data_IF_690292390658
#
_entry.id   IF_690292390658
#
_cell.length_a   1.000
_cell.length_b   1.000
_cell.length_c   1.000
_cell.angle_alpha   90.00
_cell.angle_beta   90.00
_cell.angle_gamma   90.00
#
_symmetry.space_group_name_H-M   'P 1'
#
loop_
_entity.id
_entity.type
_entity.pdbx_description
1 polymer ?
#
# COMPACT_ATOMS: atom_id res chain seq x y z
N UNK A 1 17.85 -13.32 -24.34
CA UNK A 1 17.11 -14.61 -25.70
C UNK A 1 16.04 -13.36 -26.52
N UNK A 2 15.98 -14.10 -28.07
CA UNK A 2 14.50 -13.69 -28.52
C UNK A 2 13.69 -14.31 -27.90
N UNK A 3 12.89 -13.29 -28.20
CA UNK A 3 11.09 -13.31 -27.39
C UNK A 3 10.37 -14.26 -28.90
N UNK A 4 9.89 -15.49 -27.94
CA UNK A 4 9.19 -16.55 -28.42
C UNK A 4 7.09 -16.23 -28.24
N UNK A 5 6.20 -16.05 -29.12
CA UNK A 5 5.42 -16.21 -29.41
C UNK A 5 4.45 -17.28 -28.02
N UNK A 6 5.16 -18.29 -28.09
CA UNK A 6 4.47 -19.70 -28.03
C UNK A 6 4.49 -19.83 -25.96
N UNK A 7 5.13 -18.89 -25.63
CA UNK A 7 5.57 -19.13 -24.17
C UNK A 7 4.17 -17.68 -23.72
N UNK A 8 3.91 -17.47 -24.41
CA UNK A 8 2.76 -15.96 -24.22
C UNK A 8 1.25 -17.31 -23.97
N UNK A 9 0.94 -16.53 -22.56
CA UNK A 9 -0.60 -16.98 -22.12
C UNK A 9 -1.37 -15.94 -21.91
N UNK A 10 -2.38 -15.79 -22.83
CA UNK A 10 -3.44 -14.56 -22.81
C UNK A 10 -4.51 -14.92 -21.86
N UNK A 11 -5.03 -14.45 -21.01
CA UNK A 11 -5.74 -14.45 -19.82
C UNK A 11 -6.95 -13.72 -20.22
N UNK A 12 -8.16 -14.01 -20.60
CA UNK A 12 -9.67 -13.38 -20.81
C UNK A 12 -10.07 -12.48 -19.73
N UNK A 13 -9.05 -12.00 -18.83
CA UNK A 13 -9.24 -11.13 -17.04
C UNK A 13 -8.29 -11.13 -16.49
N UNK A 14 -8.28 -10.72 -15.31
CA UNK A 14 -7.46 -10.56 -14.07
C UNK A 14 -8.52 -11.68 -12.54
N UNK A 15 -8.96 -12.19 -13.43
CA UNK A 15 -9.16 -13.07 -12.27
C UNK A 15 -9.23 -14.73 -12.54
N UNK A 16 -9.58 -15.55 -11.62
CA UNK A 16 -9.25 -17.07 -11.58
C UNK A 16 -9.74 -17.68 -13.35
N UNK A 17 -8.56 -18.55 -13.60
CA UNK A 17 -8.59 -19.22 -15.10
C UNK A 17 -10.12 -20.17 -14.86
N UNK A 18 -10.75 -19.19 -16.06
CA UNK A 18 -12.13 -19.67 -16.65
C UNK A 18 -11.80 -20.98 -17.45
N UNK A 19 -11.18 -22.32 -17.13
CA UNK A 19 -11.36 -22.81 -18.25
C UNK A 19 -9.59 -24.34 -18.44
N UNK A 20 -9.07 -23.97 -17.25
CA UNK A 20 -7.84 -24.63 -16.88
C UNK A 20 -6.80 -24.76 -18.24
N UNK A 21 -6.79 -23.28 -19.02
CA UNK A 21 -6.48 -22.86 -19.75
C UNK A 21 -4.72 -22.99 -18.89
N UNK A 22 -3.84 -21.85 -17.65
CA UNK A 22 -2.99 -22.32 -17.43
C UNK A 22 -2.63 -23.62 -16.78
N UNK A 23 -3.02 -24.81 -16.67
CA UNK A 23 -2.44 -25.57 -16.66
C UNK A 23 -2.42 -26.46 -17.77
N UNK A 24 -3.11 -26.36 -18.49
CA UNK A 24 -2.78 -27.26 -19.86
C UNK A 24 -1.36 -26.33 -20.72
N UNK A 25 -1.62 -24.86 -20.71
CA UNK A 25 0.03 -24.62 -20.81
C UNK A 25 1.01 -24.84 -20.20
N UNK A 26 1.10 -24.66 -18.85
CA UNK A 26 1.98 -25.06 -18.07
C UNK A 26 2.54 -26.94 -18.76
N UNK A 27 1.62 -27.41 -18.63
CA UNK A 27 2.01 -29.41 -19.81
C UNK A 27 2.51 -29.10 -21.08
N UNK A 28 2.56 -28.34 -21.38
CA UNK A 28 2.53 -27.64 -23.10
C UNK A 28 4.10 -27.17 -22.75
N UNK A 29 4.36 -26.70 -22.20
CA UNK A 29 6.01 -26.06 -21.39
C UNK A 29 6.60 -26.38 -20.59
N UNK A 30 6.84 -27.85 -20.11
CA UNK A 30 7.39 -28.16 -19.27
C UNK A 30 9.46 -27.72 -19.53
N UNK A 31 9.83 -27.08 -19.86
CA UNK A 31 11.07 -26.53 -19.70
C UNK A 31 10.76 -25.43 -18.86
N UNK A 32 10.10 -24.81 -19.05
CA UNK A 32 9.89 -23.15 -18.19
C UNK A 32 10.26 -23.66 -16.57
N UNK A 33 11.32 -22.42 -16.60
CA UNK A 33 12.17 -21.83 -14.79
C UNK A 33 11.65 -20.99 -14.76
N UNK A 34 10.96 -19.99 -15.47
CA UNK A 34 10.79 -18.93 -15.07
C UNK A 34 8.96 -18.52 -15.65
N UNK A 35 8.38 -17.41 -14.82
CA UNK A 35 7.15 -17.19 -15.15
C UNK A 35 6.94 -15.69 -15.02
N UNK A 36 6.37 -14.93 -15.65
CA UNK A 36 6.28 -13.06 -15.25
C UNK A 36 4.88 -13.01 -15.40
N UNK A 37 4.25 -12.92 -14.62
CA UNK A 37 3.03 -12.96 -14.53
C UNK A 37 2.72 -11.00 -14.85
N UNK A 38 1.57 -10.64 -15.36
CA UNK A 38 1.14 -9.29 -15.58
C UNK A 38 0.58 -8.59 -14.22
N UNK A 39 0.07 -9.27 -13.13
CA UNK A 39 -0.61 -8.77 -11.90
C UNK A 39 -0.23 -9.56 -10.95
N UNK A 40 0.06 -9.55 -9.32
CA UNK A 40 0.65 -10.23 -8.29
C UNK A 40 -0.91 -11.30 -8.60
N UNK A 41 -2.00 -11.01 -8.55
CA UNK A 41 -3.40 -11.96 -8.59
C UNK A 41 -3.26 -12.40 -9.25
N UNK A 42 -2.81 -12.85 -10.94
CA UNK A 42 -2.24 -13.88 -11.32
C UNK A 42 -1.22 -15.07 -11.30
N UNK A 43 -0.20 -14.19 -10.39
CA UNK A 43 0.93 -15.05 -9.57
C UNK A 43 0.27 -15.81 -8.74
N UNK A 44 -0.73 -15.26 -8.15
CA UNK A 44 -1.47 -16.09 -7.36
C UNK A 44 -2.01 -17.36 -7.26
N UNK A 45 -3.11 -17.18 -8.68
CA UNK A 45 -3.29 -18.66 -9.28
C UNK A 45 -2.47 -19.52 -9.43
N UNK A 46 -1.49 -18.94 -10.02
CA UNK A 46 0.00 -19.81 -11.12
C UNK A 46 0.44 -20.55 -9.51
N UNK A 47 0.58 -19.85 -8.49
CA UNK A 47 1.13 -20.47 -7.48
C UNK A 47 0.52 -21.85 -7.38
N UNK A 48 -1.39 -21.57 -6.96
CA UNK A 48 -1.84 -22.89 -6.54
C UNK A 48 -1.92 -23.99 -7.92
N UNK A 49 -1.80 -23.61 -9.11
CA UNK A 49 -1.70 -24.20 -10.12
C UNK A 49 -0.13 -25.22 -10.72
N UNK A 50 0.96 -24.87 -9.86
CA UNK A 50 2.19 -25.35 -9.50
C UNK A 50 2.13 -26.26 -8.51
N UNK A 51 1.69 -25.67 -7.44
CA UNK A 51 1.82 -26.53 -6.15
C UNK A 51 0.67 -27.92 -6.61
N UNK A 52 -0.22 -28.12 -7.47
CA UNK A 52 -1.18 -28.91 -7.79
C UNK A 52 -0.34 -30.15 -8.57
N UNK A 53 0.34 -29.33 -9.32
CA UNK A 53 0.94 -30.23 -10.29
C UNK A 53 2.95 -30.77 -9.64
N UNK A 54 2.80 -30.29 -8.31
CA UNK A 54 4.18 -30.84 -7.49
C UNK A 54 5.40 -29.91 -7.55
N UNK A 55 5.27 -28.41 -8.46
CA UNK A 55 6.32 -27.81 -8.63
C UNK A 55 6.08 -26.61 -7.93
N UNK A 56 7.78 -26.25 -6.95
CA UNK A 56 8.03 -25.39 -5.94
C UNK A 56 8.30 -24.21 -6.56
N UNK A 57 7.11 -22.67 -6.10
CA UNK A 57 7.76 -21.63 -6.76
C UNK A 57 9.27 -21.04 -6.21
N UNK A 58 9.62 -20.67 -6.48
CA UNK A 58 11.15 -20.45 -6.49
C UNK A 58 12.18 -20.72 -6.18
N UNK A 59 12.07 -22.62 -6.98
CA UNK A 59 12.91 -23.42 -6.89
C UNK A 59 12.69 -24.30 -8.14
N UNK A 60 11.84 -24.57 -8.15
CA UNK A 60 11.50 -25.76 -9.44
C UNK A 60 11.01 -24.95 -10.68
N UNK A 61 10.67 -23.73 -10.32
CA UNK A 61 10.45 -22.46 -11.30
C UNK A 61 9.87 -21.17 -10.55
N UNK A 62 10.70 -20.36 -10.94
CA UNK A 62 10.43 -18.82 -10.80
C UNK A 62 9.46 -18.25 -10.86
N UNK A 63 8.89 -17.24 -10.31
CA UNK A 63 7.27 -16.61 -10.90
C UNK A 63 7.95 -15.02 -9.91
N UNK A 64 7.50 -13.86 -11.09
CA UNK A 64 7.21 -12.66 -10.92
C UNK A 64 6.02 -12.52 -10.77
N UNK A 65 5.72 -11.21 -10.59
CA UNK A 65 4.15 -10.46 -10.71
C UNK A 65 4.54 -9.27 -10.96
N UNK A 66 3.68 -8.08 -10.74
CA UNK A 66 3.18 -6.46 -11.37
C UNK A 66 2.69 -6.14 -9.79
N UNK A 67 2.75 -4.89 -9.26
CA UNK A 67 1.81 -3.79 -8.43
C UNK A 67 1.98 -4.14 -7.08
N UNK A 68 3.21 -4.81 -6.53
CA UNK A 68 4.04 -4.99 -5.20
C UNK A 68 2.55 -4.98 -4.22
N UNK A 69 1.21 -5.71 -4.30
CA UNK A 69 0.34 -6.04 -3.27
C UNK A 69 0.34 -6.31 -2.18
N UNK A 70 0.06 -6.15 -0.84
CA UNK A 70 0.67 -6.24 0.41
C UNK A 70 0.22 -7.53 0.62
N UNK A 71 -0.24 -8.69 -0.48
CA UNK A 71 -0.93 -10.07 0.07
C UNK A 71 0.72 -10.43 -0.52
N UNK A 72 1.06 -9.93 -1.40
CA UNK A 72 2.33 -10.89 -2.31
C UNK A 72 3.67 -11.05 -0.89
N UNK A 73 3.67 -10.25 0.19
CA UNK A 73 4.77 -10.56 1.03
C UNK A 73 4.28 -11.85 1.88
N UNK A 74 3.07 -11.99 1.77
CA UNK A 74 2.29 -13.32 2.53
C UNK A 74 2.09 -14.40 1.63
N UNK A 75 2.25 -14.32 0.15
CA UNK A 75 2.60 -15.90 -0.34
C UNK A 75 3.76 -16.53 0.46
N UNK A 76 3.48 -17.88 -0.06
CA UNK A 76 4.64 -18.47 0.01
C UNK A 76 5.31 -19.41 -1.13
N UNK A 77 6.27 -19.36 -1.44
CA UNK A 77 7.15 -18.54 -0.66
C UNK A 77 6.83 -16.81 -1.16
N UNK A 78 6.64 -15.78 -0.38
CA UNK A 78 7.16 -14.19 -0.83
C UNK A 78 7.21 -13.98 -1.91
N UNK A 79 6.16 -13.42 -3.06
CA UNK A 79 6.43 -13.13 -4.24
C UNK A 79 7.13 -12.13 -4.55
N UNK A 80 7.96 -12.23 -5.28
CA UNK A 80 8.62 -10.98 -5.90
C UNK A 80 7.94 -10.07 -6.98
N UNK A 81 8.23 -9.08 -7.01
CA UNK A 81 6.52 -8.20 -7.71
C UNK A 81 7.57 -7.08 -8.34
N UNK A 82 7.44 -6.24 -9.57
CA UNK A 82 7.37 -4.91 -9.97
C UNK A 82 6.23 -3.96 -8.92
N UNK A 83 6.93 -2.79 -7.93
CA UNK A 83 6.04 -2.15 -7.21
C UNK A 83 6.13 -0.59 -8.47
N UNK A 84 4.76 -0.41 -8.98
CA UNK A 84 4.73 1.09 -9.60
C UNK A 84 3.84 1.76 -8.36
N UNK A 85 4.17 2.83 -8.15
CA UNK A 85 4.08 3.33 -6.45
C UNK A 85 2.16 4.00 -7.60
N UNK A 86 1.48 3.31 -6.76
CA UNK A 86 -0.61 3.78 -6.95
C UNK A 86 -0.63 4.99 -6.40
N UNK A 87 -0.16 5.63 -5.65
CA UNK A 87 -0.51 7.02 -4.98
C UNK A 87 -0.09 8.02 -5.71
N UNK A 88 1.78 7.47 -6.34
CA UNK A 88 1.99 8.61 -7.42
C UNK A 88 1.26 8.33 -8.33
N UNK A 89 1.22 7.62 -9.18
CA UNK A 89 0.15 7.03 -10.28
C UNK A 89 -1.12 8.39 -10.24
N UNK A 90 -1.86 7.94 -9.22
CA UNK A 90 -2.90 8.46 -9.28
C UNK A 90 -3.00 10.10 -8.81
N UNK A 91 -2.05 10.67 -8.00
CA UNK A 91 -1.51 11.68 -7.55
C UNK A 91 -0.97 12.55 -9.58
N UNK A 92 -0.20 11.95 -9.42
CA UNK A 92 0.01 12.49 -11.68
C UNK A 92 -0.99 12.58 -12.17
N UNK A 93 -1.98 11.41 -12.22
CA UNK A 93 -3.44 11.40 -13.13
C UNK A 93 -4.45 13.16 -12.48
N UNK A 94 -4.65 13.21 -11.62
CA UNK A 94 -5.37 13.89 -11.02
C UNK A 94 -4.68 15.31 -11.79
N UNK A 95 -3.17 15.59 -11.05
CA UNK A 95 -2.74 16.85 -12.02
C UNK A 95 -2.75 17.01 -13.36
N UNK A 96 -2.17 15.82 -13.71
CA UNK A 96 -2.54 15.72 -15.56
C UNK A 96 -4.02 16.07 -16.03
N UNK A 97 -4.94 15.93 -15.51
CA UNK A 97 -6.57 16.07 -15.53
C UNK A 97 -6.49 17.53 -15.03
N UNK A 98 -5.76 18.29 -14.52
CA UNK A 98 -6.25 19.78 -13.95
C UNK A 98 -5.49 20.47 -15.12
N UNK A 99 -3.91 19.98 -15.28
CA UNK A 99 -3.56 20.58 -16.68
C UNK A 99 -4.10 20.61 -17.58
N UNK A 100 -4.63 19.29 -18.60
CA UNK A 100 -6.01 19.19 -19.45
C UNK A 100 -6.44 20.18 -19.54
N UNK A 101 -7.52 20.42 -17.88
CA UNK A 101 -8.61 21.46 -18.07
C UNK A 101 -8.20 22.92 -18.50
N UNK A 102 -6.83 23.28 -17.47
CA UNK A 102 -6.30 24.93 -17.85
C UNK A 102 -6.08 25.27 -18.93
N UNK A 103 -5.27 24.13 -19.25
CA UNK A 103 -4.14 24.67 -20.39
C UNK A 103 -4.88 23.87 -21.82
N UNK A 104 -5.38 22.91 -21.77
CA UNK A 104 -5.98 22.09 -23.04
C UNK A 104 -4.51 21.27 -23.57
N UNK A 105 -4.40 20.58 -22.72
CA UNK A 105 -3.46 19.53 -23.31
C UNK A 105 -2.44 18.91 -22.35
N UNK A 106 -1.91 17.76 -21.99
CA UNK A 106 -0.97 17.12 -21.36
C UNK A 106 -0.03 16.55 -22.12
N UNK A 107 1.26 15.85 -21.16
CA UNK A 107 2.53 15.07 -21.60
C UNK A 107 2.13 13.76 -20.61
N UNK A 108 2.45 12.47 -21.88
CA UNK A 108 3.16 11.23 -21.26
C UNK A 108 4.05 11.58 -20.42
N UNK A 109 4.16 11.09 -19.10
CA UNK A 109 4.89 11.01 -18.18
C UNK A 109 5.02 9.19 -17.79
N UNK A 110 6.60 9.20 -17.54
CA UNK A 110 6.66 8.11 -17.22
C UNK A 110 7.11 7.67 -15.78
N UNK A 111 6.73 6.67 -14.83
CA UNK A 111 7.07 6.58 -13.33
C UNK A 111 7.75 5.37 -13.14
N UNK A 112 8.90 5.51 -12.45
CA UNK A 112 9.94 4.36 -12.58
C UNK A 112 9.31 3.41 -11.69
N UNK A 113 9.00 2.09 -11.90
CA UNK A 113 8.84 1.02 -11.67
C UNK A 113 10.05 0.59 -11.30
N UNK A 114 10.25 -0.27 -10.24
CA UNK A 114 11.18 -1.16 -8.73
C UNK A 114 10.75 -2.18 -9.14
N UNK A 115 11.85 -3.29 -9.23
CA UNK A 115 11.71 -4.74 -9.38
C UNK A 115 12.09 -4.87 -7.96
N UNK A 116 11.41 -5.92 -6.99
CA UNK A 116 11.60 -6.04 -5.63
C UNK A 116 11.71 -7.72 -5.62
N UNK A 117 12.59 -7.96 -5.76
CA UNK A 117 13.03 -9.72 -5.79
C UNK A 117 12.51 -10.43 -4.41
N UNK A 118 12.05 -11.33 -4.48
CA UNK A 118 11.59 -12.21 -2.78
C UNK A 118 11.82 -13.70 -3.15
N UNK A 119 11.71 -14.28 -2.17
CA UNK A 119 12.15 -15.99 -2.42
C UNK A 119 11.43 -16.33 -3.73
N UNK A 120 10.20 -16.25 -4.03
CA UNK A 120 9.90 -16.77 -5.52
C UNK A 120 10.94 -16.56 -6.69
N UNK A 121 11.90 -16.12 -6.82
CA UNK A 121 12.95 -15.86 -7.90
C UNK A 121 14.12 -16.55 -7.27
N UNK A 122 14.53 -17.02 -6.53
CA UNK A 122 15.41 -17.69 -5.89
C UNK A 122 16.72 -16.66 -5.29
N UNK A 123 16.26 -15.63 -4.76
CA UNK A 123 16.68 -14.57 -4.53
C UNK A 123 17.51 -15.61 -3.10
N UNK A 124 18.83 -15.68 -2.65
CA UNK A 124 19.43 -15.58 -1.82
C UNK A 124 19.62 -14.15 -1.14
N UNK A 125 19.50 -13.90 0.35
CA UNK A 125 19.14 -12.63 0.61
C UNK A 125 20.10 -11.64 0.41
N UNK A 126 20.25 -11.36 -1.07
CA UNK A 126 21.12 -10.10 -0.82
C UNK A 126 20.78 -8.83 -0.63
N UNK A 127 19.95 -8.54 0.30
CA UNK A 127 19.39 -6.96 0.98
C UNK A 127 19.99 -7.47 2.61
N UNK A 128 20.15 -8.66 3.28
CA UNK A 128 20.97 -9.05 4.42
C UNK A 128 22.62 -8.78 4.40
N UNK A 129 23.07 -9.24 2.57
CA UNK A 129 24.57 -8.33 2.41
C UNK A 129 25.06 -7.29 2.28
N UNK A 130 23.62 -6.19 1.49
CA UNK A 130 24.24 -5.15 1.31
C UNK A 130 24.28 -4.28 2.51
N UNK A 131 23.26 -4.30 3.70
CA UNK A 131 23.35 -3.31 4.86
C UNK A 131 24.26 -4.34 5.79
N UNK A 132 24.41 -5.07 6.24
CA UNK A 132 25.55 -5.51 6.64
C UNK A 132 27.24 -4.87 6.64
N UNK A 133 27.15 -4.94 5.10
CA UNK A 133 29.04 -4.79 4.39
C UNK A 133 28.43 -3.05 4.37
N UNK A 134 27.44 -2.22 4.38
CA UNK A 134 27.52 -0.91 4.64
C UNK A 134 27.89 -0.79 6.09
N UNK A 135 26.94 -0.99 7.18
CA UNK A 135 27.71 -1.31 8.44
C UNK A 135 28.85 -1.05 8.57
N UNK A 136 29.36 -2.40 8.18
CA UNK A 136 31.09 -2.66 8.32
C UNK A 136 31.84 -1.61 7.89
N UNK A 137 31.74 -1.55 6.89
CA UNK A 137 32.77 -0.50 5.71
C UNK A 137 32.66 1.02 6.51
N UNK A 138 31.30 1.64 7.26
CA UNK A 138 31.18 2.98 7.93
C UNK A 138 32.26 2.35 9.24
N UNK A 139 32.16 0.95 10.41
CA UNK A 139 33.03 1.03 11.17
C UNK A 139 34.07 0.91 10.61
N UNK A 140 34.60 0.51 9.93
CA UNK A 140 36.23 0.32 9.31
C UNK A 140 37.05 1.67 9.33
N UNK A 141 36.12 2.52 8.38
CA UNK A 141 36.55 3.78 8.59
C UNK A 141 36.18 4.89 9.26
N UNK A 142 34.99 4.40 10.55
CA UNK A 142 35.01 5.34 11.60
C UNK A 142 34.29 6.36 11.22
N UNK A 143 33.06 6.56 10.61
CA UNK A 143 32.52 7.54 9.88
C UNK A 143 31.36 7.21 11.28
N UNK A 144 30.84 8.83 11.25
CA UNK A 144 30.06 8.99 12.36
C UNK A 144 29.26 8.39 12.28
N UNK A 145 28.19 8.25 13.92
CA UNK A 145 27.13 7.51 13.94
C UNK A 145 25.43 8.01 13.09
N UNK A 146 25.78 9.48 13.32
CA UNK A 146 25.00 10.23 12.36
C UNK A 146 24.69 9.65 10.82
N UNK A 147 25.69 9.58 10.45
CA UNK A 147 26.17 9.15 8.88
C UNK A 147 25.32 7.37 8.65
N UNK A 148 25.80 6.94 9.78
CA UNK A 148 25.27 5.45 9.21
C UNK A 148 24.02 5.48 10.09
N UNK A 149 23.07 6.46 10.63
CA UNK A 149 21.93 6.23 10.98
C UNK A 149 21.05 6.89 9.55
N UNK A 150 21.37 7.87 8.86
CA UNK A 150 21.37 8.67 7.72
C UNK A 150 21.04 7.36 6.45
N UNK A 151 22.27 6.31 6.44
CA UNK A 151 22.18 5.34 5.23
C UNK A 151 21.29 4.11 6.01
N UNK A 152 21.42 3.94 7.14
CA UNK A 152 20.23 3.22 7.63
C UNK A 152 18.75 3.83 7.57
N UNK A 153 18.44 4.87 7.83
CA UNK A 153 16.84 5.32 7.21
C UNK A 153 16.75 5.52 5.98
N UNK A 154 17.48 5.73 4.67
CA UNK A 154 17.35 6.07 3.77
C UNK A 154 17.10 4.53 3.11
N UNK A 155 17.95 3.54 3.42
CA UNK A 155 17.43 1.77 3.10
C UNK A 155 16.43 1.48 3.66
N UNK A 156 16.03 1.87 5.01
CA UNK A 156 14.29 1.42 5.21
C UNK A 156 13.46 2.11 4.80
N UNK A 157 13.49 3.41 3.95
CA UNK A 157 12.41 3.71 3.23
C UNK A 157 12.49 3.36 1.34
N UNK A 158 13.84 2.99 1.38
CA UNK A 158 13.97 2.78 -0.40
C UNK A 158 13.70 3.73 -1.41
N UNK A 159 13.74 4.59 -0.95
CA UNK A 159 13.21 6.41 -2.05
C UNK A 159 12.16 6.60 -2.24
N UNK A 160 11.20 5.76 -0.79
CA UNK A 160 9.48 5.83 -1.29
C UNK A 160 9.56 7.75 -0.99
N UNK A 161 8.48 8.20 -1.50
CA UNK A 161 8.10 9.41 -1.17
C UNK A 161 7.04 9.22 0.02
N UNK A 162 8.03 9.92 1.03
CA UNK A 162 7.14 10.04 2.53
C UNK A 162 5.91 11.51 2.57
N UNK A 163 4.99 11.56 2.27
CA UNK A 163 4.35 13.02 2.69
C UNK A 163 4.15 13.85 3.77
N UNK A 164 4.54 12.78 4.94
CA UNK A 164 4.97 13.41 6.42
C UNK A 164 6.21 14.12 6.56
N UNK A 165 6.21 15.11 6.94
CA UNK A 165 7.87 16.33 6.52
C UNK A 165 8.92 15.78 7.37
N UNK A 166 8.32 15.11 8.74
CA UNK A 166 9.16 14.71 10.19
C UNK A 166 9.36 13.00 10.33
N UNK A 167 8.69 12.48 9.27
CA UNK A 167 8.31 10.84 9.39
C UNK A 167 9.93 10.40 9.50
N UNK A 168 10.82 11.01 8.45
CA UNK A 168 12.27 10.37 8.34
C UNK A 168 12.67 10.83 9.26
N UNK A 169 12.95 11.85 9.49
CA UNK A 169 13.67 12.92 10.87
C UNK A 169 13.56 11.84 11.71
N UNK A 170 12.38 11.53 12.29
CA UNK A 170 11.94 10.62 13.57
C UNK A 170 12.51 9.02 13.25
N UNK A 171 12.47 8.64 12.54
CA UNK A 171 13.83 7.16 11.63
C UNK A 171 14.89 8.01 12.27
N UNK A 172 15.33 8.52 10.91
CA UNK A 172 16.53 8.97 11.96
C UNK A 172 17.06 9.01 13.54
N UNK A 173 16.54 9.90 13.74
CA UNK A 173 16.83 10.08 15.25
C UNK A 173 16.58 8.66 16.00
N UNK A 174 15.87 7.80 15.75
CA UNK A 174 15.52 6.77 16.43
C UNK A 174 17.03 5.73 16.46
N UNK A 175 17.77 5.71 14.89
CA UNK A 175 18.81 5.15 14.55
C UNK A 175 19.96 5.35 15.45
N UNK A 176 19.68 6.82 15.19
CA UNK A 176 21.23 7.84 15.42
C UNK A 176 21.21 7.50 17.06
N UNK A 177 20.13 7.24 17.98
CA UNK A 177 19.57 7.35 19.49
C UNK A 177 20.21 5.98 19.49
N UNK A 178 19.76 4.57 19.16
CA UNK A 178 20.23 3.00 19.22
C UNK A 178 22.16 3.59 19.02
N UNK A 179 22.63 4.14 18.18
CA UNK A 179 24.03 4.07 17.77
C UNK A 179 24.65 4.66 19.19
N UNK A 180 24.25 5.04 19.70
CA UNK A 180 24.96 6.27 20.58
C UNK A 180 25.02 5.68 22.11
N UNK A 181 23.64 4.44 21.89
CA UNK A 181 23.69 4.06 23.42
C UNK A 181 25.01 3.02 23.33
N UNK A 182 25.99 3.04 24.89
CA UNK A 182 26.73 1.85 25.60
C UNK A 182 25.88 0.54 25.86
N UNK A 183 26.49 -0.44 25.88
CA UNK A 183 26.09 -1.41 27.13
C UNK A 183 25.76 -1.11 28.39
N UNK A 184 25.89 -0.45 29.36
CA UNK A 184 26.33 0.06 30.01
C UNK A 184 24.25 0.76 30.33
N UNK A 185 23.92 1.44 29.34
CA UNK A 185 22.89 2.54 28.88
C UNK A 185 21.69 1.65 28.97
N UNK A 186 21.49 0.05 28.41
CA UNK A 186 20.97 -1.17 27.87
C UNK A 186 19.88 -1.13 29.24
N UNK A 187 20.36 -1.14 30.39
CA UNK A 187 20.25 -1.70 31.64
C UNK A 187 18.69 -0.12 32.39
N UNK A 188 19.23 1.09 31.68
CA UNK A 188 18.74 2.41 32.22
C UNK A 188 16.86 2.32 31.64
N UNK A 189 15.74 2.76 33.06
CA UNK A 189 14.48 2.74 32.69
C UNK A 189 14.21 4.08 31.43
N UNK A 190 15.23 5.11 32.04
CA UNK A 190 15.25 6.25 31.15
C UNK A 190 15.03 5.71 29.41
N UNK A 191 15.81 5.28 28.88
CA UNK A 191 16.34 4.36 27.55
C UNK A 191 15.29 3.51 27.50
N UNK A 192 14.71 2.77 27.93
CA UNK A 192 13.43 1.57 27.85
C UNK A 192 11.97 2.91 27.53
N UNK A 193 12.22 3.71 28.25
CA UNK A 193 10.85 4.84 27.82
C UNK A 193 10.99 5.75 26.91
N UNK A 194 12.20 6.01 26.71
CA UNK A 194 12.40 6.75 25.28
C UNK A 194 12.60 5.95 24.00
N UNK A 195 12.68 4.59 24.26
CA UNK A 195 12.96 3.55 22.86
C UNK A 195 11.63 3.21 22.93
N UNK A 196 10.79 3.51 23.90
CA UNK A 196 9.18 3.47 23.50
C UNK A 196 8.11 4.60 23.03
N UNK A 197 9.44 6.03 23.02
CA UNK A 197 8.69 6.65 22.89
C UNK A 197 8.99 6.73 21.13
N UNK A 198 9.97 6.40 20.71
CA UNK A 198 10.30 6.28 19.08
C UNK A 198 9.28 5.32 18.54
N UNK A 199 9.30 4.26 19.61
CA UNK A 199 8.69 3.50 18.61
C UNK A 199 7.34 3.58 18.43
N UNK A 200 6.41 3.95 19.41
CA UNK A 200 4.92 4.43 19.19
C UNK A 200 5.15 6.25 18.34
N UNK A 201 6.04 6.98 17.85
CA UNK A 201 6.02 7.86 16.89
C UNK A 201 6.12 7.27 15.45
N UNK A 202 7.00 6.08 15.23
CA UNK A 202 7.62 5.19 14.05
C UNK A 202 6.31 4.58 13.51
N UNK A 203 5.59 3.69 15.19
CA UNK A 203 4.59 3.08 14.60
C UNK A 203 2.97 3.40 14.79
N UNK A 204 2.53 4.40 14.08
CA UNK A 204 1.69 5.48 13.85
C UNK A 204 0.72 4.83 12.36
N UNK A 205 0.02 5.53 12.38
CA UNK A 205 -0.93 4.43 11.80
C UNK A 205 -1.06 5.28 10.17
N UNK A 206 -0.72 6.80 9.67
CA UNK A 206 -1.16 7.46 9.13
C UNK A 206 0.63 7.01 8.33
N UNK A 207 1.46 6.92 8.61
CA UNK A 207 2.97 6.88 8.12
C UNK A 207 3.64 5.50 8.11
N UNK A 208 3.20 4.58 8.86
CA UNK A 208 3.37 3.49 8.90
C UNK A 208 4.09 2.32 7.75
N UNK A 209 2.87 2.53 6.63
CA UNK A 209 3.03 2.35 4.97
C UNK A 209 4.23 2.74 4.68
N UNK A 210 4.81 3.97 4.84
CA UNK A 210 5.93 3.84 3.88
C UNK A 210 7.01 3.29 3.85
N UNK A 211 7.31 2.79 5.35
CA UNK A 211 8.26 1.92 6.06
C UNK A 211 8.42 0.55 5.47
N UNK A 212 9.28 0.04 5.26
CA UNK A 212 10.12 -1.50 5.17
C UNK A 212 10.13 -1.84 6.47
N UNK A 213 9.09 -2.45 6.90
CA UNK A 213 9.23 -3.18 8.36
C UNK A 213 10.67 -4.39 8.32
N UNK A 214 10.44 -5.06 7.20
CA UNK A 214 11.73 -6.48 7.04
C UNK A 214 12.93 -5.45 7.28
N UNK A 215 13.44 -4.54 6.19
CA UNK A 215 14.29 -3.68 6.30
C UNK A 215 15.13 -3.21 7.23
N UNK A 216 13.95 -2.51 8.55
CA UNK A 216 14.05 -2.19 9.88
C UNK A 216 14.24 -3.01 10.96
N UNK A 217 14.17 -4.23 10.68
CA UNK A 217 14.43 -5.12 11.15
C UNK A 217 15.73 -6.46 11.24
N UNK A 218 15.66 -6.28 9.93
CA UNK A 218 17.00 -6.33 8.96
C UNK A 218 18.34 -5.15 9.89
N UNK A 219 18.12 -3.71 10.06
CA UNK A 219 18.67 -2.69 10.30
C UNK A 219 19.07 -3.48 11.82
N UNK A 220 18.22 -3.59 12.42
CA UNK A 220 18.29 -3.67 14.03
C UNK A 220 19.04 -5.03 14.50
N UNK A 221 18.50 -6.28 13.62
CA UNK A 221 19.44 -7.41 14.46
C UNK A 221 21.12 -6.74 13.64
N UNK A 222 21.47 -5.91 13.01
CA UNK A 222 22.94 -5.76 13.04
C UNK A 222 23.20 -4.34 14.12
N UNK A 223 22.62 -4.00 14.44
CA UNK A 223 23.29 -2.96 15.59
C UNK A 223 23.30 -3.43 16.95
N UNK A 224 22.02 -4.78 17.17
CA UNK A 224 21.96 -5.51 18.34
C UNK A 224 22.28 -7.01 18.15
N UNK A 225 23.39 -7.11 17.77
CA UNK A 225 24.05 -7.56 17.11
C UNK A 225 25.08 -8.13 18.59
N UNK A 226 24.14 -9.90 19.66
CA UNK A 226 25.18 -9.75 20.85
C UNK A 226 26.79 -10.58 20.71
N UNK A 227 26.39 -11.35 19.07
CA UNK A 227 27.93 -11.94 18.85
C UNK A 227 29.28 -11.48 19.24
N UNK A 228 28.99 -9.93 18.98
CA UNK A 228 30.17 -9.09 18.67
C UNK A 228 30.85 -8.71 20.18
N UNK A 229 30.36 -9.20 21.49
CA UNK A 229 30.49 -9.07 22.88
C UNK A 229 31.35 -10.04 23.61
N UNK A 230 32.43 -10.43 24.22
CA UNK A 230 33.12 -11.42 24.47
C UNK A 230 32.76 -11.75 26.10
N UNK A 231 32.26 -10.73 26.89
CA UNK A 231 31.43 -10.96 28.01
C UNK A 231 30.22 -11.61 28.08
N UNK A 232 30.13 -12.07 29.12
CA UNK A 232 28.59 -13.11 29.54
C UNK A 232 27.60 -12.29 29.62
N UNK A 233 27.57 -11.36 30.65
CA UNK A 233 27.12 -10.57 31.40
C UNK A 233 26.80 -9.07 30.23
N UNK A 234 27.32 -8.71 29.54
CA UNK A 234 27.04 -8.04 28.45
C UNK A 234 26.22 -8.41 27.48
N UNK A 235 26.42 -9.64 27.33
CA UNK A 235 25.44 -10.37 26.05
C UNK A 235 23.88 -10.43 27.01
N UNK A 236 23.14 -10.88 28.27
CA UNK A 236 22.36 -11.32 28.46
C UNK A 236 21.84 -9.72 28.33
N UNK A 237 22.40 -8.76 29.16
CA UNK A 237 21.76 -7.37 28.99
C UNK A 237 21.47 -6.92 27.62
N UNK A 238 22.45 -6.94 26.48
CA UNK A 238 22.25 -6.36 25.25
C UNK A 238 20.59 -7.32 24.57
N UNK A 239 20.56 -8.66 25.27
CA UNK A 239 19.74 -9.67 24.43
C UNK A 239 18.61 -9.80 25.20
N UNK A 240 17.88 -8.81 26.52
CA UNK A 240 16.92 -8.70 27.35
C UNK A 240 17.02 -7.17 26.30
N UNK A 241 17.48 -6.24 25.95
CA UNK A 241 17.29 -5.07 25.73
C UNK A 241 17.00 -5.55 23.68
N UNK A 242 17.25 -5.87 23.23
CA UNK A 242 17.12 -7.01 22.43
C UNK A 242 15.45 -7.45 22.42
N UNK A 243 14.69 -7.91 23.03
CA UNK A 243 13.81 -8.37 23.26
C UNK A 243 12.63 -7.48 23.72
N UNK A 244 13.12 -6.69 24.60
CA UNK A 244 12.03 -5.60 24.59
C UNK A 244 11.83 -4.30 23.83
N UNK A 245 12.89 -4.33 22.61
CA UNK A 245 12.68 -3.37 21.29
C UNK A 245 11.64 -4.14 20.77
N UNK A 246 11.85 -5.69 20.22
CA UNK A 246 11.29 -5.99 19.46
C UNK A 246 10.12 -6.66 20.38
N UNK A 247 9.33 -6.42 21.42
CA UNK A 247 8.22 -6.87 21.68
C UNK A 247 7.32 -5.47 21.87
N UNK A 248 7.89 -4.12 22.36
CA UNK A 248 7.07 -3.00 21.48
C UNK A 248 7.11 -2.99 20.02
N UNK A 249 8.01 -3.05 19.44
CA UNK A 249 7.43 -2.79 18.00
C UNK A 249 6.32 -3.84 17.57
N UNK A 250 6.35 -5.55 17.91
CA UNK A 250 5.60 -6.51 17.84
C UNK A 250 4.39 -6.03 18.12
N UNK A 251 4.25 -5.31 19.56
CA UNK A 251 2.93 -4.60 20.21
C UNK A 251 2.28 -3.79 19.50
N UNK A 252 3.02 -3.22 19.27
CA UNK A 252 2.42 -1.66 18.43
C UNK A 252 2.05 -1.90 17.15
N UNK A 253 2.56 -2.82 16.33
CA UNK A 253 2.04 -3.06 15.16
C UNK A 253 0.97 -3.66 15.43
N UNK A 254 0.93 -4.74 16.13
CA UNK A 254 -0.58 -5.73 16.06
C UNK A 254 -1.47 -4.85 16.55
N UNK A 255 -1.49 -3.29 17.85
CA UNK A 255 -2.51 -3.06 17.74
C UNK A 255 -2.82 -1.88 16.54
N UNK A 256 -1.89 -1.64 15.94
CA UNK A 256 -2.53 -0.93 14.37
C UNK A 256 -3.49 -1.74 13.59
N UNK A 257 -2.75 -3.33 13.63
CA UNK A 257 -3.43 -4.24 12.85
C UNK A 257 -4.85 -4.05 13.35
N UNK A 258 -5.20 -4.37 14.58
CA UNK A 258 -6.83 -4.16 15.68
C UNK A 258 -7.14 -2.77 14.84
N UNK A 259 -6.77 -1.88 14.95
CA UNK A 259 -7.28 -0.67 14.42
C UNK A 259 -7.72 -0.58 12.77
N UNK A 260 -6.82 -0.87 11.92
CA UNK A 260 -7.08 -1.19 10.93
C UNK A 260 -8.18 -1.83 10.54
N UNK A 261 -8.40 -3.49 11.26
CA UNK A 261 -9.71 -4.29 11.03
C UNK A 261 -10.73 -3.79 11.23
N UNK A 262 -10.40 -2.78 12.56
CA UNK A 262 -12.02 -2.01 13.42
C UNK A 262 -12.44 -1.47 12.29
N UNK A 263 -11.69 -0.55 11.70
CA UNK A 263 -12.02 0.60 10.78
C UNK A 263 -12.32 0.01 9.37
N UNK A 264 -11.85 -1.15 8.95
CA UNK A 264 -12.24 -2.05 7.70
C UNK A 264 -13.52 -2.75 8.30
N UNK A 265 -14.32 -3.48 9.86
CA UNK A 265 -14.90 -3.64 9.54
C UNK A 265 -16.60 -2.45 9.81
N UNK A 266 -15.85 -1.37 10.43
CA UNK A 266 -16.51 -0.48 10.38
C UNK A 266 -16.90 0.05 9.11
N UNK A 267 -16.27 -0.03 8.08
CA UNK A 267 -16.68 0.91 7.09
C UNK A 267 -17.02 -0.35 5.90
N UNK A 268 -17.00 -1.94 5.84
CA UNK A 268 -17.64 -2.57 5.44
C UNK A 268 -19.09 -2.61 6.06
N UNK A 269 -19.51 -2.49 7.26
CA UNK A 269 -20.90 -2.58 7.61
C UNK A 269 -21.59 -1.37 7.19
N UNK A 270 -20.68 -0.11 7.07
CA UNK A 270 -21.20 0.67 6.35
C UNK A 270 -21.89 1.00 5.16
N UNK A 271 -20.80 0.06 4.59
CA UNK A 271 -20.95 -0.28 2.94
C UNK A 271 -22.15 -0.70 2.92
N UNK A 272 -22.52 -1.91 3.69
CA UNK A 272 -23.39 -2.74 3.61
C UNK A 272 -25.12 -2.56 3.67
N UNK A 273 -24.77 -1.42 4.84
CA UNK A 273 -25.94 -0.68 4.99
C UNK A 273 -26.64 0.04 3.67
N UNK A 274 -25.43 1.08 3.34
CA UNK A 274 -25.68 1.77 1.59
C UNK A 274 -26.30 0.97 0.53
N UNK A 275 -25.55 -0.55 0.16
CA UNK A 275 -26.07 -1.31 -0.05
C UNK A 275 -27.64 -1.94 -0.21
N UNK A 276 -27.87 -2.07 1.05
CA UNK A 276 -29.13 -2.75 1.10
C UNK A 276 -29.76 -1.46 1.15
N UNK A 277 -29.72 -0.31 1.45
CA UNK A 277 -30.79 0.65 0.95
C UNK A 277 -30.75 0.75 -0.01
N UNK A 278 -29.70 0.28 -0.95
CA UNK A 278 -29.83 0.29 -2.48
C UNK A 278 -30.92 -0.76 -3.38
N UNK A 279 -31.15 -1.82 -2.26
CA UNK A 279 -31.67 -2.97 -2.99
C UNK A 279 -33.45 -2.77 -3.23
N UNK A 280 -33.68 -1.69 -2.21
CA UNK A 280 -35.30 -1.68 -2.34
C UNK A 280 -35.71 -1.13 -2.79
N UNK A 281 -36.95 -1.40 -3.73
CA UNK A 281 -38.23 -0.98 -4.64
C UNK A 281 -38.51 0.83 -4.27
N UNK A 282 -38.27 1.38 -3.03
CA UNK A 282 -38.91 2.58 -2.51
C UNK A 282 -38.10 3.70 -2.64
N UNK A 283 -37.84 4.37 -3.65
CA UNK A 283 -37.32 5.64 -3.79
C UNK A 283 -37.26 6.67 -2.82
N UNK A 284 -37.96 6.76 -1.70
CA UNK A 284 -37.98 7.96 -0.71
C UNK A 284 -37.58 7.74 0.38
N UNK A 285 -37.14 6.69 1.35
CA UNK A 285 -37.45 6.39 2.55
C UNK A 285 -35.29 5.96 2.14
N UNK A 286 -35.13 4.87 0.71
CA UNK A 286 -33.54 4.78 0.90
C UNK A 286 -32.46 5.69 0.42
N UNK A 287 -32.74 7.10 -0.03
CA UNK A 287 -32.04 8.28 -0.32
C UNK A 287 -31.64 8.78 1.01
N UNK A 288 -32.41 8.61 1.97
CA UNK A 288 -32.39 9.26 3.42
C UNK A 288 -31.38 8.43 3.85
N UNK A 289 -31.81 6.97 3.99
CA UNK A 289 -30.77 5.61 4.13
C UNK A 289 -29.16 6.02 3.79
N UNK A 290 -29.08 5.91 2.47
CA UNK A 290 -27.74 6.92 1.60
C UNK A 290 -27.15 7.71 2.16
N UNK A 291 -27.64 8.81 2.47
CA UNK A 291 -27.35 10.56 3.29
C UNK A 291 -26.93 10.18 4.26
N UNK A 292 -27.46 9.26 5.19
CA UNK A 292 -27.36 9.46 6.50
C UNK A 292 -25.88 8.60 7.04
N UNK A 293 -25.55 7.39 6.05
CA UNK A 293 -24.45 6.47 5.95
C UNK A 293 -23.01 7.04 5.37
N UNK A 294 -23.42 8.31 4.24
CA UNK A 294 -22.15 8.64 3.81
C UNK A 294 -20.93 9.22 4.99
N UNK A 295 -21.43 9.87 5.95
CA UNK A 295 -20.48 10.32 6.93
C UNK A 295 -19.70 9.32 7.33
N UNK A 296 -20.01 7.92 7.85
CA UNK A 296 -19.62 6.66 8.40
C UNK A 296 -18.35 6.14 7.06
N UNK A 297 -18.34 6.79 5.63
CA UNK A 297 -17.49 6.09 4.63
C UNK A 297 -16.33 7.36 5.09
N UNK A 298 -16.58 8.24 6.40
CA UNK A 298 -15.16 9.34 6.15
C UNK A 298 -15.17 10.52 5.03
N UNK A 299 -17.03 10.71 4.49
CA UNK A 299 -17.02 12.02 4.07
C UNK A 299 -17.74 13.24 4.48
N UNK A 300 -17.54 14.00 4.73
CA UNK A 300 -17.92 15.14 6.08
C UNK A 300 -19.03 15.97 4.66
N UNK A 301 -18.74 16.05 3.85
CA UNK A 301 -19.43 17.20 2.87
C UNK A 301 -19.89 15.92 1.32
N UNK A 302 -20.98 15.83 1.53
CA UNK A 302 -21.60 15.13 -0.02
C UNK A 302 -22.59 15.92 -0.74
N UNK A 303 -22.98 15.70 -1.99
CA UNK A 303 -23.91 16.01 -2.61
C UNK A 303 -23.95 15.10 -3.96
N UNK A 304 -25.10 14.71 -3.77
CA UNK A 304 -25.39 13.54 -4.95
C UNK A 304 -26.15 14.10 -5.74
N UNK A 305 -26.18 13.72 -7.28
CA UNK A 305 -27.14 14.38 -8.31
C UNK A 305 -27.68 13.21 -9.55
N UNK A 306 -28.66 13.26 -9.88
CA UNK A 306 -28.83 12.15 -10.88
C UNK A 306 -29.50 12.59 -11.87
N UNK A 307 -29.38 12.06 -12.70
CA UNK A 307 -30.03 12.65 -14.14
C UNK A 307 -31.96 12.33 -14.09
N UNK A 308 -32.41 13.42 -14.78
CA UNK A 308 -33.64 13.09 -14.60
C UNK A 308 -34.08 11.77 -15.43
N UNK A 309 -33.31 11.58 -16.22
CA UNK A 309 -33.54 10.30 -17.38
C UNK A 309 -32.45 9.67 -17.42
N UNK A 310 -32.53 8.03 -17.15
CA UNK A 310 -31.15 7.11 -17.27
C UNK A 310 -30.56 7.51 -18.89
N UNK A 311 -28.78 7.45 -18.23
CA UNK A 311 -28.53 7.74 -20.12
C UNK A 311 -27.38 6.37 -20.40
N UNK A 312 -27.91 5.76 -21.63
CA UNK A 312 -27.15 4.85 -21.74
C UNK A 312 -25.97 5.64 -22.71
N UNK A 313 -25.01 4.62 -22.64
CA UNK A 313 -23.94 4.89 -23.26
C UNK A 313 -23.13 3.45 -24.36
N UNK A 314 -22.71 3.39 -25.26
CA UNK A 314 -21.92 2.81 -26.14
C UNK A 314 -20.83 2.30 -26.30
N UNK A 315 -19.98 1.42 -26.03
CA UNK A 315 -18.68 2.04 -26.23
C UNK A 315 -17.84 2.88 -27.12
N UNK A 316 -18.43 3.38 -28.73
CA UNK A 316 -17.44 4.37 -29.40
C UNK A 316 -18.52 5.16 -29.44
N UNK A 317 -19.72 5.93 -29.12
CA UNK A 317 -20.15 6.67 -28.77
C UNK A 317 -19.80 8.03 -28.13
N UNK A 318 -19.84 9.35 -28.46
CA UNK A 318 -19.51 10.13 -27.42
C UNK A 318 -20.66 10.48 -26.84
N UNK A 319 -20.22 10.23 -25.68
CA UNK A 319 -21.54 11.12 -24.45
C UNK A 319 -22.14 11.63 -24.37
N UNK A 320 -23.04 11.80 -25.22
CA UNK A 320 -24.05 13.24 -24.72
C UNK A 320 -24.48 12.93 -23.42
N UNK A 321 -24.49 14.83 -23.05
CA UNK A 321 -24.60 14.95 -21.29
C UNK A 321 -26.28 15.40 -21.50
N UNK A 322 -27.02 15.12 -20.52
CA UNK A 322 -27.96 15.86 -20.20
C UNK A 322 -28.14 17.23 -19.99
N UNK A 323 -29.50 18.05 -20.49
CA UNK A 323 -29.45 19.33 -20.04
C UNK A 323 -28.84 19.72 -18.74
N UNK A 324 -29.54 18.77 -17.97
CA UNK A 324 -29.96 19.35 -16.03
C UNK A 324 -29.78 18.19 -15.48
N UNK A 325 -29.46 18.01 -14.44
CA UNK A 325 -29.57 17.09 -13.05
C UNK A 325 -30.21 17.84 -12.23
N UNK A 326 -30.39 17.23 -11.00
CA UNK A 326 -30.96 17.11 -9.69
C UNK A 326 -30.12 16.44 -8.77
N UNK A 327 -30.16 17.69 -7.78
CA UNK A 327 -29.62 17.62 -6.33
C UNK A 327 -30.38 16.63 -5.69
N UNK A 328 -30.41 15.45 -5.36
CA UNK A 328 -30.80 13.98 -4.76
C UNK A 328 -30.32 14.16 -2.94
N UNK A 329 -28.93 14.30 -2.42
CA UNK A 329 -28.23 14.43 -1.32
C UNK A 329 -27.68 15.15 -1.43
N UNK A 330 -27.72 16.31 0.04
CA UNK A 330 -27.07 16.93 0.41
C UNK A 330 -26.89 16.89 1.79
N UNK A 331 -25.04 16.88 1.99
CA UNK A 331 -24.52 16.52 3.24
C UNK A 331 -23.74 17.61 3.28
N UNK A 332 -23.60 18.31 4.65
CA UNK A 332 -22.56 19.53 5.09
C UNK A 332 -22.40 19.00 6.73
N UNK A 333 -21.09 18.82 6.94
CA UNK A 333 -20.54 18.66 8.65
C UNK A 333 -21.43 17.57 8.86
N UNK A 334 -21.25 16.57 8.52
CA UNK A 334 -21.89 14.80 8.89
C UNK A 334 -23.42 15.18 9.03
N UNK A 335 -23.96 16.13 8.67
CA UNK A 335 -25.31 16.28 8.66
C UNK A 335 -26.13 16.72 7.43
N UNK A 336 -27.52 15.97 6.85
CA UNK A 336 -28.17 15.92 5.87
C UNK A 336 -28.66 17.43 6.35
N UNK A 337 -28.45 17.89 5.00
CA UNK A 337 -29.31 19.19 4.40
C UNK A 337 -30.90 19.24 3.92
N UNK A 338 -31.47 20.06 4.18
CA UNK A 338 -32.58 19.99 3.28
C UNK A 338 -32.58 20.71 1.93
N UNK A 339 -32.71 19.62 1.13
CA UNK A 339 -32.64 19.64 -0.45
C UNK A 339 -33.72 20.88 -0.65
N UNK A 340 -33.40 21.99 -1.86
CA UNK A 340 -34.30 22.68 -2.60
C UNK A 340 -33.96 21.86 -3.63
N UNK A 341 -34.93 21.75 -4.62
CA UNK A 341 -35.14 21.44 -5.64
C UNK A 341 -34.06 22.04 -6.74
N UNK A 342 -33.07 21.83 -7.28
CA UNK A 342 -31.99 22.66 -7.53
C UNK A 342 -31.70 21.95 -9.09
N UNK A 343 -32.05 22.13 -10.12
CA UNK A 343 -31.71 21.69 -11.33
C UNK A 343 -30.34 22.67 -11.87
N UNK A 344 -29.33 21.51 -12.23
CA UNK A 344 -28.15 22.55 -12.42
C UNK A 344 -28.30 21.83 -13.68
N UNK A 345 -26.93 23.08 -14.32
CA UNK A 345 -26.37 22.41 -15.84
C UNK A 345 -25.16 21.57 -15.26
N UNK A 346 -24.90 20.65 -16.14
CA UNK A 346 -23.66 19.97 -16.23
C UNK A 346 -22.27 20.73 -16.19
N UNK A 347 -22.56 21.70 -17.19
CA UNK A 347 -21.32 22.65 -17.13
C UNK A 347 -21.00 23.59 -15.70
N UNK A 348 -22.13 23.66 -15.15
CA UNK A 348 -22.19 24.84 -14.02
C UNK A 348 -20.87 23.51 -12.69
N UNK A 349 -21.38 22.48 -12.58
CA UNK A 349 -20.68 21.89 -11.94
C UNK A 349 -19.12 21.69 -11.27
N UNK A 350 -17.63 22.11 -12.41
CA UNK A 350 -16.66 22.12 -12.77
C UNK A 350 -16.22 23.54 -11.74
N UNK A 351 -17.31 24.34 -11.59
CA UNK A 351 -17.53 25.93 -10.90
C UNK A 351 -17.41 25.59 -9.09
N UNK A 352 -18.24 25.02 -9.31
CA UNK A 352 -18.97 24.98 -7.93
C UNK A 352 -17.95 23.94 -7.05
N UNK A 353 -17.19 23.47 -7.52
CA UNK A 353 -16.31 22.40 -7.20
C UNK A 353 -15.27 22.71 -6.43
N UNK A 354 -14.53 23.96 -7.19
CA UNK A 354 -13.64 24.64 -6.69
C UNK A 354 -13.96 26.07 -5.44
N UNK A 355 -14.84 26.07 -5.69
CA UNK A 355 -15.73 27.44 -4.05
C UNK A 355 -15.98 26.87 -3.28
N UNK A 356 -16.01 25.72 -2.75
CA UNK A 356 -16.89 24.47 -1.74
C UNK A 356 -15.89 23.28 -1.25
N UNK A 357 -15.34 22.84 -0.41
CA UNK A 357 -14.65 21.69 0.39
C UNK A 357 -15.74 20.68 0.30
N UNK A 358 -16.29 19.93 -1.04
CA UNK A 358 -17.66 19.05 -1.04
C UNK A 358 -16.66 17.48 -1.86
N UNK A 359 -17.09 16.51 -1.36
CA UNK A 359 -16.26 14.99 -1.96
C UNK A 359 -17.81 14.62 -2.80
N UNK A 360 -18.04 14.61 -4.34
CA UNK A 360 -19.21 13.94 -4.51
C UNK A 360 -19.11 12.39 -5.20
N UNK A 361 -20.07 12.40 -5.16
CA UNK A 361 -20.39 10.47 -5.48
C UNK A 361 -21.35 10.60 -6.78
N UNK A 362 -20.60 9.77 -7.76
CA UNK A 362 -21.90 9.48 -8.72
C UNK A 362 -21.98 8.24 -9.00
N UNK A 363 -23.53 8.28 -8.21
CA UNK A 363 -23.57 6.53 -9.11
C UNK A 363 -24.63 6.89 -10.65
N UNK A 364 -24.34 5.86 -11.35
CA UNK A 364 -24.44 5.74 -12.54
C UNK A 364 -25.81 4.92 -12.36
#
# INVERSE_FOLDING_TARGET
MPFEEKYILSTPGYNIDSGNLMNKWLQENPELDGIMCVTDDIAYYLYRELEKIGKRVGKDIMVSGFDDKPESTHMVPPLASCHADASLIAYLGIKQGYDLYKNGSTQNQYIDAHFIPRLSVDCENYEETEIGEFIRFCRAEKESNEYIAQGMTQYVFDNKLVYSSNYQETVWSFFTYLLDLSVKDCTKHCVYQQIGDYINLIFNEDDIRYLDLERLFLCLSFLINTENYLNMEDKIKLQSFKQYIYLQMISSYNYLLLLKEKRYTRRMRSIGQVNKGMLFESLNDDIYAIADNIPSLGIHNAQLYLFETPVVTYEFRPLVMPKTMELIINVENDQRQPIKNTLLRPSDFVTIKFSKNVTMIFLF
#
